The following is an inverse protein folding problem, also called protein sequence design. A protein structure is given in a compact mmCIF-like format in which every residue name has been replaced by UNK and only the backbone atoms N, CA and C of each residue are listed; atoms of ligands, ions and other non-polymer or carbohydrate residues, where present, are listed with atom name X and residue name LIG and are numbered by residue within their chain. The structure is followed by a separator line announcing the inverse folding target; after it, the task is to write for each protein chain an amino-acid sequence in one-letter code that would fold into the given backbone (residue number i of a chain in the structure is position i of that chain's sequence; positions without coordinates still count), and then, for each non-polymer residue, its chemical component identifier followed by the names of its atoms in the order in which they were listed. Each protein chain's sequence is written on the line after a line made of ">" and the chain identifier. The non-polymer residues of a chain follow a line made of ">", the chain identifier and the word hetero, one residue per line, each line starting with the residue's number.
data_IF_001324029332
#
_entry.id   IF_001324029332
#
_cell.length_a   1.000
_cell.length_b   1.000
_cell.length_c   1.000
_cell.angle_alpha   90.00
_cell.angle_beta   90.00
_cell.angle_gamma   90.00
#
_symmetry.space_group_name_H-M   'P 1'
#
loop_
_entity.id
_entity.type
_entity.pdbx_description
1 polymer ?
#
# COMPACT_ATOMS: atom_id res chain seq x y z
N UNK A 1 8.23 -22.77 -6.91
CA UNK A 1 6.99 -21.57 -7.45
C UNK A 1 6.56 -21.99 -8.25
N UNK A 2 5.09 -22.74 -8.71
CA UNK A 2 4.27 -22.87 -9.89
C UNK A 2 3.72 -21.50 -9.98
N UNK A 3 3.83 -20.78 -11.07
CA UNK A 3 3.30 -19.67 -11.76
C UNK A 3 1.67 -19.52 -11.05
N UNK A 4 1.05 -20.65 -10.50
CA UNK A 4 -0.59 -20.66 -9.85
C UNK A 4 -0.74 -19.58 -8.69
N UNK A 5 0.69 -19.84 -7.58
CA UNK A 5 0.43 -19.47 -6.19
C UNK A 5 0.42 -17.72 -6.44
N UNK A 6 1.19 -17.11 -7.43
CA UNK A 6 1.35 -15.09 -7.17
C UNK A 6 -0.22 -14.91 -6.85
N UNK A 7 -0.05 -13.76 -6.44
CA UNK A 7 -1.52 -12.81 -6.09
C UNK A 7 -1.43 -11.98 -7.27
N UNK A 8 -2.63 -11.32 -7.91
CA UNK A 8 -2.60 -10.43 -8.43
C UNK A 8 -1.93 -9.01 -8.53
N UNK A 9 -1.68 -8.67 -7.23
CA UNK A 9 -0.46 -7.55 -7.03
C UNK A 9 0.87 -7.64 -7.18
N UNK A 10 1.51 -8.97 -7.61
CA UNK A 10 2.53 -9.73 -7.54
C UNK A 10 2.87 -10.29 -8.82
N UNK A 11 1.85 -10.41 -9.80
CA UNK A 11 1.74 -10.34 -10.83
C UNK A 11 2.21 -8.87 -11.75
N UNK A 12 1.48 -8.08 -11.25
CA UNK A 12 1.79 -6.51 -11.72
C UNK A 12 3.21 -6.25 -11.36
N UNK A 13 3.56 -6.00 -9.68
CA UNK A 13 4.50 -5.93 -9.76
C UNK A 13 6.22 -6.35 -10.70
N UNK A 14 5.71 -7.54 -11.07
CA UNK A 14 6.91 -8.07 -11.91
C UNK A 14 7.24 -7.31 -13.10
N UNK A 15 5.94 -6.86 -13.65
CA UNK A 15 5.96 -5.86 -14.96
C UNK A 15 7.07 -4.88 -14.44
N UNK A 16 7.94 -4.35 -15.79
CA UNK A 16 8.78 -3.56 -15.07
C UNK A 16 8.14 -2.32 -16.10
N UNK A 17 7.17 -1.83 -15.36
CA UNK A 17 6.38 -0.89 -15.40
C UNK A 17 5.67 -0.61 -14.40
N UNK A 18 5.69 1.17 -13.79
CA UNK A 18 4.85 1.63 -12.80
C UNK A 18 3.54 1.01 -13.02
N UNK A 19 3.14 0.39 -11.43
CA UNK A 19 1.49 0.19 -11.17
C UNK A 19 0.77 0.90 -10.68
N UNK A 20 -0.46 1.69 -10.81
CA UNK A 20 -1.47 2.64 -10.28
C UNK A 20 -2.23 2.04 -9.36
N UNK A 21 -2.71 2.63 -8.33
CA UNK A 21 -3.45 2.09 -7.43
C UNK A 21 -4.67 3.13 -7.01
N UNK A 22 -5.44 2.88 -6.77
CA UNK A 22 -6.96 3.99 -5.61
C UNK A 22 -6.89 3.79 -4.96
N UNK A 23 -7.55 4.72 -3.54
CA UNK A 23 -7.60 4.61 -2.13
C UNK A 23 -9.18 4.23 -1.83
N UNK A 24 -9.45 3.57 -0.73
CA UNK A 24 -10.60 2.76 -0.40
C UNK A 24 -10.68 3.68 0.97
N UNK A 25 -11.64 4.62 1.84
CA UNK A 25 -11.47 5.05 3.27
C UNK A 25 -13.19 4.18 3.37
N UNK A 26 -14.08 4.27 2.54
CA UNK A 26 -15.31 3.99 3.20
C UNK A 26 -15.72 2.54 2.77
N UNK A 27 -16.54 2.04 3.54
CA UNK A 27 -17.49 0.49 3.80
C UNK A 27 -18.41 0.43 2.55
N UNK A 28 -17.66 0.33 1.21
CA UNK A 28 -18.28 0.06 0.21
C UNK A 28 -17.47 -0.66 -1.14
N UNK A 29 -18.18 -1.37 -1.89
CA UNK A 29 -17.50 -2.17 -3.28
C UNK A 29 -17.26 -1.44 -4.51
N UNK A 30 -18.43 -0.07 -3.93
CA UNK A 30 -18.09 0.75 -5.62
C UNK A 30 -17.38 1.13 -5.57
N UNK A 31 -16.61 1.44 -4.90
CA UNK A 31 -15.01 1.96 -5.29
C UNK A 31 -14.06 1.01 -5.84
N UNK A 32 -13.86 -0.38 -5.15
CA UNK A 32 -12.93 -1.46 -5.71
C UNK A 32 -13.15 -1.34 -7.22
N UNK A 33 -14.92 -1.44 -7.48
CA UNK A 33 -15.25 -1.96 -8.32
C UNK A 33 -14.94 -0.86 -9.58
N UNK A 34 -14.50 0.53 -9.21
CA UNK A 34 -15.06 1.24 -11.01
C UNK A 34 -13.23 1.79 -10.61
N UNK A 35 -12.69 1.58 -9.54
CA UNK A 35 -11.24 1.79 -10.15
C UNK A 35 -10.55 0.57 -10.69
N UNK A 36 -11.06 -0.81 -10.85
CA UNK A 36 -11.07 -2.05 -11.48
C UNK A 36 -11.51 -1.97 -13.08
N UNK A 37 -12.62 -1.21 -13.26
CA UNK A 37 -13.09 -0.78 -14.05
C UNK A 37 -12.49 0.15 -14.75
N UNK A 38 -12.05 0.96 -14.46
CA UNK A 38 -11.22 2.35 -14.86
C UNK A 38 -9.57 2.16 -15.15
N UNK A 39 -9.15 0.52 -15.23
CA UNK A 39 -8.18 0.08 -15.47
C UNK A 39 -7.25 0.06 -14.77
N UNK A 40 -7.07 0.25 -12.99
CA UNK A 40 -6.11 0.51 -11.94
C UNK A 40 -5.76 -0.93 -11.93
N UNK A 41 -4.24 -1.17 -11.52
CA UNK A 41 -3.61 -1.95 -10.90
C UNK A 41 -3.69 -3.02 -9.75
N UNK A 42 -4.27 -2.08 -8.85
CA UNK A 42 -4.40 -2.27 -7.33
C UNK A 42 -5.53 -1.09 -6.98
N UNK A 43 -5.84 -2.02 -5.33
CA UNK A 43 -6.61 -0.58 -4.53
C UNK A 43 -6.16 -1.09 -3.36
N UNK A 44 -5.64 0.06 -2.58
CA UNK A 44 -5.45 0.29 -0.89
C UNK A 44 -6.51 0.46 -0.43
N UNK A 45 -7.20 -0.14 1.01
CA UNK A 45 -8.02 -0.21 1.85
C UNK A 45 -7.37 0.53 3.40
N UNK A 46 -7.93 1.63 3.93
CA UNK A 46 -7.28 2.58 4.67
C UNK A 46 -7.99 1.93 5.88
N UNK A 47 -7.45 1.05 6.57
CA UNK A 47 -7.50 0.92 8.41
C UNK A 47 -7.05 1.71 8.85
N UNK A 48 -6.41 3.12 8.82
CA UNK A 48 -5.64 3.74 9.75
C UNK A 48 -6.38 5.12 9.55
N UNK A 49 -6.62 5.78 8.74
CA UNK A 49 -7.25 7.06 8.55
C UNK A 49 -8.60 6.69 7.78
N UNK A 50 -9.87 6.22 8.20
CA UNK A 50 -10.83 5.56 6.96
C UNK A 50 -11.98 5.32 7.92
N UNK A 51 -12.99 4.86 7.77
CA UNK A 51 -14.17 4.26 8.46
C UNK A 51 -14.39 2.54 8.18
N UNK A 52 -12.98 2.54 7.95
CA UNK A 52 -12.75 0.88 7.69
C UNK A 52 -12.01 0.41 9.06
N UNK A 53 -12.45 -0.47 9.18
CA UNK A 53 -11.70 -1.78 10.58
C UNK A 53 -11.88 -2.72 10.05
N UNK A 54 -10.48 -3.62 10.15
CA UNK A 54 -10.31 -5.09 9.63
C UNK A 54 -11.39 -6.14 9.25
N UNK A 55 -12.40 -5.99 9.87
CA UNK A 55 -14.13 -6.88 9.66
C UNK A 55 -14.36 -6.20 8.14
N UNK A 56 -15.05 -4.69 8.18
CA UNK A 56 -15.39 -4.26 6.86
C UNK A 56 -14.41 -4.66 5.85
N UNK A 57 -13.12 -4.91 6.04
CA UNK A 57 -11.95 -5.18 4.71
C UNK A 57 -12.53 -6.42 4.31
N UNK A 58 -12.18 -7.76 5.40
CA UNK A 58 -12.78 -9.25 5.31
C UNK A 58 -14.01 -8.95 4.19
N UNK A 59 -14.92 -8.19 4.84
CA UNK A 59 -15.63 -8.14 4.21
C UNK A 59 -15.90 -7.77 2.79
N UNK A 60 -15.45 -6.94 2.42
CA UNK A 60 -15.27 -6.08 1.32
C UNK A 60 -14.44 -7.13 0.10
N UNK A 61 -13.16 -7.14 0.67
CA UNK A 61 -12.00 -8.33 -0.23
C UNK A 61 -13.07 -9.54 -0.45
N UNK A 62 -14.03 -10.33 0.58
CA UNK A 62 -14.91 -10.81 0.08
C UNK A 62 -15.77 -11.11 -1.08
N UNK A 63 -16.39 -9.85 -1.10
CA UNK A 63 -17.53 -9.71 -2.46
C UNK A 63 -16.80 -9.08 -3.13
N UNK A 64 -15.29 -8.37 -3.70
CA UNK A 64 -14.48 -8.22 -4.62
C UNK A 64 -13.48 -9.02 -5.03
N UNK A 65 -13.43 -10.44 -4.80
CA UNK A 65 -12.49 -11.15 -4.98
C UNK A 65 -12.44 -11.57 -6.38
N UNK A 66 -13.61 -11.65 -7.41
CA UNK A 66 -13.33 -11.45 -8.33
C UNK A 66 -12.61 -10.61 -9.70
N UNK A 67 -12.64 -9.45 -9.14
CA UNK A 67 -11.91 -8.74 -9.70
C UNK A 67 -10.43 -8.57 -10.12
N UNK A 68 -10.19 -8.38 -11.00
CA UNK A 68 -8.44 -8.64 -11.56
C UNK A 68 -7.62 -7.37 -11.23
N UNK A 69 -8.05 -7.13 -9.92
CA UNK A 69 -6.69 -5.91 -9.25
C UNK A 69 -5.99 -6.39 -7.99
N UNK A 70 -5.03 -5.91 -7.90
CA UNK A 70 -3.98 -6.32 -6.57
C UNK A 70 -5.37 -5.58 -5.75
N UNK A 71 -4.84 -6.14 -4.25
CA UNK A 71 -5.45 -5.51 -2.80
C UNK A 71 -4.41 -5.14 -1.82
N UNK A 72 -4.33 -4.19 -1.25
CA UNK A 72 -3.73 -3.71 -0.42
C UNK A 72 -4.16 -2.70 0.48
N UNK A 73 -3.73 -3.35 2.40
CA UNK A 73 -4.38 -2.60 3.23
C UNK A 73 -3.36 -2.15 4.25
N UNK A 74 -3.91 -0.66 4.64
CA UNK A 74 -2.24 0.06 5.36
C UNK A 74 -3.58 0.26 6.80
N UNK A 75 -2.34 -0.42 7.80
CA UNK A 75 -2.73 -0.73 8.98
C UNK A 75 -1.69 0.58 9.85
N UNK A 76 -2.65 0.87 11.13
CA UNK A 76 -1.29 1.66 11.67
C UNK A 76 -0.57 1.33 11.91
N UNK A 77 -0.22 0.12 12.82
CA UNK A 77 1.04 -0.16 13.30
C UNK A 77 1.84 -1.75 12.94
N UNK A 78 2.28 -1.78 13.08
CA UNK A 78 2.95 -3.59 13.04
C UNK A 78 2.58 -4.41 14.09
N UNK A 79 1.09 -4.32 14.82
CA UNK A 79 0.12 -5.10 15.58
C UNK A 79 -0.49 -6.31 14.62
N UNK A 80 0.14 -7.69 15.33
CA UNK A 80 0.37 -8.91 14.74
C UNK A 80 -1.31 -9.28 14.32
N UNK A 81 -2.46 -9.12 15.71
CA UNK A 81 -3.67 -9.36 15.28
C UNK A 81 -4.30 -9.08 13.78
N UNK A 82 -4.39 -7.68 13.54
CA UNK A 82 -4.55 -7.27 12.73
C UNK A 82 -4.06 -7.65 11.27
N UNK A 83 -2.94 -7.89 10.93
CA UNK A 83 -1.79 -7.82 10.08
C UNK A 83 -2.24 -9.33 9.95
N UNK A 84 -2.41 -10.04 10.64
CA UNK A 84 -2.77 -11.86 10.39
C UNK A 84 -4.42 -11.78 10.26
N UNK A 85 -5.07 -10.90 10.38
CA UNK A 85 -6.45 -10.54 10.01
C UNK A 85 -7.01 -10.12 8.63
N UNK A 86 -6.44 -9.27 8.16
CA UNK A 86 -6.47 -9.01 6.72
C UNK A 86 -5.62 -9.84 5.60
N UNK A 87 -4.76 -10.47 5.94
CA UNK A 87 -4.20 -11.58 5.10
C UNK A 87 -5.05 -12.38 4.96
N UNK A 88 -5.40 -13.09 6.11
CA UNK A 88 -6.04 -14.56 5.79
C UNK A 88 -7.84 -13.85 5.50
N UNK A 89 -7.66 -12.95 5.16
CA UNK A 89 -9.05 -12.10 4.27
C UNK A 89 -8.75 -12.15 2.79
N UNK A 90 -7.51 -12.68 2.42
CA UNK A 90 -7.20 -12.73 1.29
C UNK A 90 -6.40 -10.77 0.76
N UNK A 91 -5.81 -10.20 1.63
CA UNK A 91 -5.22 -9.15 1.19
C UNK A 91 -4.08 -9.83 0.51
N UNK A 92 -3.31 -9.25 -0.51
CA UNK A 92 -2.14 -9.12 -1.62
C UNK A 92 -1.13 -8.76 -0.35
N UNK A 93 -0.97 -7.83 0.31
CA UNK A 93 -0.10 -7.36 0.64
C UNK A 93 -0.58 -5.85 2.26
N UNK A 94 0.07 -5.47 3.03
CA UNK A 94 -0.32 -4.77 4.03
C UNK A 94 1.17 -3.64 3.74
N UNK A 95 0.42 -2.37 3.60
CA UNK A 95 1.30 -1.13 3.74
C UNK A 95 1.12 -0.75 5.48
N UNK A 96 2.03 -0.89 6.50
CA UNK A 96 2.30 -0.46 8.18
C UNK A 96 3.19 1.00 7.80
N UNK A 97 1.90 1.99 8.81
CA UNK A 97 2.21 2.77 8.87
C UNK A 97 2.84 3.32 10.02
N UNK A 98 3.95 4.75 10.03
CA UNK A 98 4.40 4.58 11.34
C UNK A 98 5.79 4.09 11.27
N UNK A 99 6.01 3.04 10.51
CA UNK A 99 7.69 2.66 11.07
C UNK A 99 8.92 3.81 11.12
N UNK A 100 9.32 3.56 12.08
CA UNK A 100 10.71 4.71 12.55
C UNK A 100 11.36 3.80 12.86
N UNK A 101 11.64 2.30 12.84
CA UNK A 101 12.68 1.91 13.03
C UNK A 101 12.98 0.10 12.26
N UNK A 102 14.08 -0.18 12.44
CA UNK A 102 14.55 -1.78 11.67
C UNK A 102 13.59 -2.71 12.53
N UNK A 103 13.56 -2.22 13.82
CA UNK A 103 13.04 -3.55 14.51
C UNK A 103 11.52 -3.30 14.49
N UNK A 104 10.80 -2.36 14.32
CA UNK A 104 9.46 -2.26 13.99
C UNK A 104 8.78 -2.63 12.66
N UNK A 105 9.47 -2.48 11.66
CA UNK A 105 9.59 -3.17 10.11
C UNK A 105 9.82 -4.90 10.40
N UNK A 106 10.86 -5.20 11.00
CA UNK A 106 11.03 -6.56 11.22
C UNK A 106 9.52 -7.19 12.20
N UNK A 107 8.98 -6.34 13.13
CA UNK A 107 8.19 -6.91 13.57
C UNK A 107 6.78 -6.48 12.61
N UNK A 108 6.56 -5.77 11.42
CA UNK A 108 5.49 -6.48 10.75
C UNK A 108 5.55 -7.39 9.71
N UNK A 109 7.21 -7.52 9.32
CA UNK A 109 7.13 -8.76 8.75
C UNK A 109 7.19 -9.92 9.05
N UNK A 110 7.66 -10.04 10.78
CA UNK A 110 7.26 -11.28 11.86
C UNK A 110 6.21 -11.99 11.76
N UNK A 111 4.98 -10.57 11.81
CA UNK A 111 3.17 -10.88 11.95
C UNK A 111 2.42 -11.39 11.06
N UNK A 112 3.40 -10.94 9.65
CA UNK A 112 2.86 -11.78 8.31
C UNK A 112 3.23 -13.05 8.01
N UNK A 113 4.25 -13.62 8.52
CA UNK A 113 5.06 -14.60 8.47
C UNK A 113 4.52 -15.52 9.71
N UNK A 114 4.10 -16.94 9.09
CA UNK A 114 4.54 -18.50 10.32
C UNK A 114 5.48 -18.76 10.80
N UNK A 115 5.69 -19.46 12.03
CA UNK A 115 6.06 -19.97 12.62
C UNK A 115 7.14 -21.33 11.91
N UNK A 116 8.57 -21.37 11.63
CA UNK A 116 9.79 -20.77 12.65
C UNK A 116 9.96 -19.23 12.16
N UNK A 117 9.29 -18.77 11.05
CA UNK A 117 9.92 -17.46 10.49
C UNK A 117 8.99 -16.01 11.28
N UNK A 118 8.16 -16.63 11.63
CA UNK A 118 7.34 -15.16 11.92
C UNK A 118 6.39 -15.65 13.08
N UNK A 119 5.15 -15.18 13.10
CA UNK A 119 4.63 -15.20 14.15
C UNK A 119 3.01 -14.90 14.12
N UNK A 120 2.69 -15.58 12.33
CA UNK A 120 1.01 -15.17 12.32
C UNK A 120 0.33 -16.53 12.83
N UNK A 121 -1.26 -16.44 12.82
CA UNK A 121 -1.40 -17.62 13.45
C UNK A 121 -2.39 -18.25 12.27
N UNK A 122 -2.11 -19.60 11.88
CA UNK A 122 -3.24 -20.05 10.65
C UNK A 122 -4.57 -20.55 10.70
N UNK A 123 -4.90 -19.08 9.44
CA UNK A 123 -6.57 -19.38 9.44
C UNK A 123 -7.11 -18.10 8.76
N UNK A 124 -6.78 -18.82 7.21
CA UNK A 124 -7.68 -18.23 5.92
C UNK A 124 -9.32 -18.68 5.65
N UNK A 125 -9.34 -17.50 5.44
CA UNK A 125 -11.00 -16.78 5.68
C UNK A 125 -11.65 -17.30 3.81
N UNK A 126 -10.64 -17.71 3.52
CA UNK A 126 -11.12 -17.94 2.02
C UNK A 126 -10.52 -19.30 1.35
N UNK A 127 -11.32 -19.78 0.36
CA UNK A 127 -11.28 -21.77 0.25
C UNK A 127 -10.00 -20.83 -0.94
N UNK A 128 -10.20 -20.14 -1.84
CA UNK A 128 -9.43 -19.80 -2.64
C UNK A 128 -7.50 -19.48 -2.50
N UNK A 129 -7.41 -19.25 -0.73
CA UNK A 129 -6.05 -19.37 -0.59
C UNK A 129 -5.81 -20.70 -0.26
N UNK A 130 -6.42 -21.51 -0.48
CA UNK A 130 -5.78 -22.93 -0.30
C UNK A 130 -5.85 -23.04 1.48
N UNK A 131 -4.81 -24.12 1.77
CA UNK A 131 -4.58 -24.71 2.68
C UNK A 131 -2.99 -25.04 3.18
N UNK A 132 -1.96 -24.37 2.30
CA UNK A 132 -0.54 -24.28 2.29
C UNK A 132 -0.08 -23.11 2.67
N UNK A 133 0.72 -23.05 4.33
CA UNK A 133 1.84 -21.87 4.60
C UNK A 133 2.45 -21.31 3.77
N UNK A 134 2.86 -21.97 2.70
CA UNK A 134 4.07 -21.44 2.18
C UNK A 134 3.50 -20.43 1.05
N UNK A 135 2.63 -21.30 0.22
CA UNK A 135 1.90 -20.28 -0.18
C UNK A 135 1.16 -18.61 -0.32
N UNK A 136 0.48 -19.12 1.23
CA UNK A 136 0.04 -17.72 2.27
C UNK A 136 1.07 -16.87 2.04
N UNK A 137 2.48 -17.53 2.81
CA UNK A 137 3.48 -16.53 2.93
C UNK A 137 4.22 -15.99 1.72
N UNK A 138 4.21 -16.81 0.54
CA UNK A 138 4.48 -16.18 -0.57
C UNK A 138 3.51 -15.09 -1.20
N UNK A 139 1.75 -15.02 -0.84
CA UNK A 139 0.99 -14.11 -1.88
C UNK A 139 1.52 -12.94 -0.46
N UNK A 140 2.21 -12.61 0.24
CA UNK A 140 1.64 -11.91 1.53
C UNK A 140 2.32 -10.72 1.56
N UNK A 141 2.50 -9.02 0.74
CA UNK A 141 3.68 -8.29 0.91
C UNK A 141 3.58 -8.18 1.98
N UNK A 142 4.54 -7.35 2.04
CA UNK A 142 4.78 -6.03 3.26
C UNK A 142 5.52 -5.32 2.97
N UNK A 143 5.01 -3.86 2.96
CA UNK A 143 5.78 -2.48 3.05
C UNK A 143 5.85 -1.85 4.14
N UNK A 144 7.00 -1.35 4.64
CA UNK A 144 7.20 -0.18 5.88
C UNK A 144 6.63 0.94 5.31
N UNK A 145 6.07 1.82 5.93
CA UNK A 145 5.46 3.03 5.48
C UNK A 145 6.61 4.07 5.61
N UNK A 146 6.96 5.05 5.18
CA UNK A 146 8.02 5.85 5.81
C UNK A 146 7.21 7.35 5.06
N UNK A 147 7.03 8.01 6.69
CA UNK A 147 6.36 8.89 6.84
C UNK A 147 6.89 9.88 7.85
N UNK A 148 7.92 9.87 8.41
CA UNK A 148 8.56 10.65 9.46
C UNK A 148 9.92 11.43 9.31
N UNK A 149 10.67 12.30 10.10
CA UNK A 149 12.45 12.18 10.26
C UNK A 149 13.09 10.97 10.58
N UNK A 150 12.71 10.68 11.79
CA UNK A 150 12.95 9.52 12.14
C UNK A 150 13.83 8.12 11.49
N UNK A 151 12.02 7.93 10.92
CA UNK A 151 12.10 6.63 9.84
C UNK A 151 13.21 7.02 8.38
N UNK A 152 13.30 8.46 7.77
CA UNK A 152 14.09 8.89 6.97
C UNK A 152 15.25 9.23 7.41
N UNK A 153 15.87 9.20 8.87
CA UNK A 153 17.31 9.16 9.36
C UNK A 153 17.81 7.69 9.48
N UNK A 154 16.89 6.43 9.99
CA UNK A 154 17.14 4.81 9.91
C UNK A 154 16.33 4.30 8.52
N UNK A 155 16.57 4.92 7.26
CA UNK A 155 16.23 4.57 6.05
C UNK A 155 16.67 3.34 5.64
N UNK A 156 18.18 3.27 5.66
CA UNK A 156 19.03 2.38 5.35
C UNK A 156 18.63 0.99 6.04
N UNK A 157 18.62 1.37 7.69
CA UNK A 157 18.67 0.02 8.35
C UNK A 157 17.55 -0.52 8.28
N UNK A 158 16.45 0.28 8.00
CA UNK A 158 14.82 -0.16 8.11
C UNK A 158 14.58 -0.80 6.45
N UNK A 159 15.46 -1.01 5.25
CA UNK A 159 15.60 -1.24 4.04
C UNK A 159 16.66 -2.81 4.14
N UNK A 160 17.35 -2.67 4.80
CA UNK A 160 18.34 -3.77 5.47
C UNK A 160 17.00 -4.93 5.97
N UNK A 161 16.06 -4.98 6.45
CA UNK A 161 15.38 -5.66 6.98
C UNK A 161 14.68 -7.24 6.09
N UNK A 162 15.23 -8.09 6.30
CA UNK A 162 14.81 -9.35 5.38
C UNK A 162 13.09 -9.63 5.43
N UNK A 163 12.90 -9.80 4.08
CA UNK A 163 11.40 -10.19 4.22
C UNK A 163 10.26 -8.73 3.96
N UNK A 164 10.87 -7.67 4.38
CA UNK A 164 10.25 -6.43 3.59
C UNK A 164 10.15 -7.52 1.90
N UNK A 165 8.84 -6.57 1.15
CA UNK A 165 8.45 -6.67 0.00
C UNK A 165 9.06 -5.27 -0.82
N UNK A 166 8.75 -3.91 0.14
CA UNK A 166 8.87 -2.55 -0.28
C UNK A 166 8.81 -1.74 1.09
N UNK A 167 9.07 -0.34 0.41
CA UNK A 167 8.90 0.72 0.99
C UNK A 167 7.57 1.60 0.33
N UNK A 168 6.66 2.52 1.11
CA UNK A 168 5.59 2.94 1.24
C UNK A 168 5.57 4.29 1.63
N UNK A 169 6.15 5.66 0.85
CA UNK A 169 6.06 6.67 1.09
C UNK A 169 5.12 7.57 1.44
N UNK A 170 4.58 8.43 2.48
CA UNK A 170 3.12 8.94 3.11
C UNK A 170 3.59 10.57 3.20
N UNK A 171 3.49 11.04 1.82
CA UNK A 171 4.11 12.57 1.33
C UNK A 171 3.51 13.70 2.87
N UNK A 172 2.35 13.39 3.32
CA UNK A 172 1.65 14.58 4.20
C UNK A 172 2.44 14.38 5.19
N UNK A 173 2.07 13.04 5.87
CA UNK A 173 3.40 12.81 7.47
C UNK A 173 4.57 13.18 7.70
N UNK A 174 5.41 12.74 6.57
CA UNK A 174 6.78 12.81 6.27
C UNK A 174 6.68 14.66 5.79
N UNK A 175 6.30 15.37 5.38
CA UNK A 175 6.18 16.79 5.25
C UNK A 175 6.13 17.50 6.87
N UNK A 176 5.03 17.40 7.20
CA UNK A 176 4.75 17.86 9.10
C UNK A 176 5.75 17.35 9.55
N UNK A 177 6.46 16.09 9.30
CA UNK A 177 7.56 15.85 10.29
C UNK A 177 8.92 15.73 10.35
N UNK A 178 8.95 16.91 8.59
CA UNK A 178 10.02 18.13 8.38
C UNK A 178 9.92 18.96 8.75
N UNK A 179 8.41 19.72 9.56
CA UNK A 179 8.22 20.91 9.55
C UNK A 179 7.76 21.94 8.75
N UNK A 180 7.38 20.92 7.41
CA UNK A 180 6.82 21.83 6.11
C UNK A 180 5.11 21.12 6.09
N UNK A 181 4.51 22.45 5.56
CA UNK A 181 2.74 22.41 5.55
C UNK A 181 2.47 20.89 4.39
N UNK A 182 1.38 20.68 4.50
CA UNK A 182 0.99 19.12 4.12
C UNK A 182 0.47 19.47 1.97
N UNK A 183 -0.20 21.08 1.95
CA UNK A 183 -0.63 21.10 1.18
C UNK A 183 0.86 21.38 -0.86
N UNK A 184 0.75 20.72 -1.17
CA UNK A 184 1.45 20.57 -2.57
C UNK A 184 2.58 19.67 -1.81
N UNK A 185 2.81 18.90 -0.74
CA UNK A 185 4.20 17.87 -0.14
C UNK A 185 5.17 17.27 -1.13
N UNK A 186 4.44 16.98 -2.28
CA UNK A 186 5.39 15.96 -3.13
C UNK A 186 5.74 17.00 -4.05
N UNK A 187 6.09 18.45 -4.03
CA UNK A 187 6.63 19.34 -4.90
C UNK A 187 7.26 20.48 -3.67
N UNK A 188 7.30 20.47 -2.57
CA UNK A 188 7.97 21.18 -1.73
C UNK A 188 9.41 20.44 -1.72
N UNK A 189 10.29 21.62 -1.86
CA UNK A 189 12.08 21.07 -2.26
C UNK A 189 12.33 19.95 -0.75
N UNK A 190 12.53 20.26 -0.03
CA UNK A 190 12.88 19.43 1.38
C UNK A 190 12.21 18.20 1.34
N UNK A 191 10.93 18.11 1.21
CA UNK A 191 9.92 17.26 0.93
C UNK A 191 10.51 15.87 -0.13
N UNK A 192 10.55 16.71 -1.56
CA UNK A 192 11.26 16.13 -2.74
C UNK A 192 12.32 15.34 -2.42
N UNK A 193 12.93 16.24 -2.11
CA UNK A 193 14.70 15.68 -1.46
C UNK A 193 14.18 14.39 -0.60
N UNK A 194 14.15 14.37 0.11
CA UNK A 194 13.32 13.30 1.37
C UNK A 194 12.79 12.59 0.30
N UNK A 195 11.66 12.74 0.16
CA UNK A 195 11.15 11.45 -1.11
C UNK A 195 12.45 10.60 -1.82
N UNK A 196 12.86 11.29 -2.88
CA UNK A 196 14.05 10.71 -3.51
C UNK A 196 15.35 10.22 -2.82
N UNK A 197 15.68 10.73 -1.86
CA UNK A 197 16.18 10.01 -0.92
C UNK A 197 15.65 8.33 -0.07
N UNK A 198 14.90 8.29 0.14
CA UNK A 198 13.80 7.30 0.67
C UNK A 198 13.62 6.11 -0.61
N UNK A 199 13.54 6.70 -1.89
CA UNK A 199 13.11 5.93 -3.26
C UNK A 199 14.15 5.49 -3.71
N UNK A 200 15.56 5.88 -3.38
CA UNK A 200 16.98 5.61 -3.90
C UNK A 200 17.55 4.65 -2.52
N UNK A 201 17.87 4.89 -1.56
CA UNK A 201 17.78 3.55 -0.02
C UNK A 201 16.91 2.10 -0.62
N UNK A 202 15.54 2.32 -0.83
CA UNK A 202 14.54 1.77 -0.92
C UNK A 202 14.92 0.82 -2.63
N UNK A 203 15.49 1.16 -3.45
CA UNK A 203 15.97 1.02 -4.99
C UNK A 203 17.54 -0.07 -4.78
N UNK A 204 17.77 0.91 -3.81
CA UNK A 204 19.65 0.42 -3.96
C UNK A 204 19.76 -1.34 -2.80
N UNK A 205 18.37 -1.47 -2.25
CA UNK A 205 18.04 -2.56 -1.65
C UNK A 205 17.08 -3.84 -2.18
N UNK A 206 17.06 -3.05 -3.22
CA UNK A 206 15.95 -4.40 -4.09
C UNK A 206 14.76 -4.22 -4.14
N UNK A 207 14.34 -3.27 -3.38
CA UNK A 207 12.94 -3.19 -2.58
C UNK A 207 12.18 -2.62 -3.73
N UNK A 208 10.48 -3.09 -3.81
CA UNK A 208 9.37 -1.68 -4.34
C UNK A 208 9.27 -0.39 -3.60
N UNK A 209 9.46 0.50 -4.50
CA UNK A 209 9.16 1.97 -3.74
C UNK A 209 7.54 1.96 -4.18
N UNK A 210 6.92 2.67 -3.22
CA UNK A 210 5.62 2.69 -3.41
C UNK A 210 5.39 4.74 -2.60
N UNK A 211 4.64 4.93 -2.94
CA UNK A 211 4.21 6.46 -2.78
C UNK A 211 2.45 6.66 -3.18
N UNK A 212 2.34 7.45 -2.08
CA UNK A 212 0.68 7.91 -2.43
C UNK A 212 0.88 9.69 -2.84
N UNK A 213 0.26 9.76 -3.99
CA UNK A 213 1.20 10.80 -5.05
C UNK A 213 -0.56 11.60 -5.02
N UNK A 214 -1.64 11.23 -4.55
CA UNK A 214 -2.83 12.11 -4.45
C UNK A 214 -3.19 12.40 -5.51
N UNK A 215 -2.49 12.25 -6.54
CA UNK A 215 -3.41 12.87 -8.25
C UNK A 215 -2.54 11.82 -9.32
N UNK A 216 -3.15 12.09 -10.55
CA UNK A 216 -2.25 11.71 -11.72
C UNK A 216 -1.19 12.44 -12.74
N UNK A 217 -1.11 13.91 -12.32
CA UNK A 217 0.28 14.55 -12.68
C UNK A 217 1.24 14.27 -11.87
N UNK A 218 1.08 14.39 -10.31
CA UNK A 218 2.22 14.03 -9.59
C UNK A 218 2.40 12.18 -9.45
N UNK A 219 1.60 11.69 -9.59
CA UNK A 219 1.96 10.01 -10.20
C UNK A 219 2.88 10.20 -10.99
N UNK A 220 2.73 10.68 -12.67
CA UNK A 220 3.36 10.61 -13.99
C UNK A 220 4.91 11.27 -12.85
N UNK A 221 4.75 12.11 -12.06
CA UNK A 221 6.46 12.60 -12.23
C UNK A 221 7.16 11.58 -11.06
N UNK A 222 6.20 10.99 -10.25
CA UNK A 222 7.01 9.83 -9.23
C UNK A 222 6.89 8.71 -9.94
N UNK A 223 6.36 8.44 -10.84
CA UNK A 223 6.66 7.15 -12.00
C UNK A 223 8.08 7.82 -12.84
N UNK A 224 8.42 8.78 -13.11
CA UNK A 224 10.09 9.24 -13.46
C UNK A 224 10.83 9.88 -12.57
N UNK A 225 10.47 9.41 -11.26
CA UNK A 225 11.30 9.36 -10.24
C UNK A 225 11.83 7.95 -9.98
N UNK A 226 11.19 6.71 -10.35
CA UNK A 226 11.65 5.27 -10.28
C UNK A 226 10.96 4.46 -9.29
N UNK A 227 9.45 5.30 -9.06
CA UNK A 227 8.85 4.70 -8.14
C UNK A 227 7.38 3.52 -9.14
N UNK A 228 7.79 2.69 -8.43
CA UNK A 228 7.19 1.21 -9.17
C UNK A 228 5.67 0.99 -8.63
N UNK A 229 5.34 1.51 -7.61
CA UNK A 229 3.99 1.00 -6.72
C UNK A 229 3.45 3.13 -6.40
N UNK A 230 2.30 3.51 -7.32
CA UNK A 230 1.38 4.70 -6.98
C UNK A 230 0.51 4.49 -6.72
N UNK A 231 -0.37 5.35 -5.79
CA UNK A 231 -1.50 5.17 -5.20
C UNK A 231 -2.04 7.12 -5.77
N UNK A 232 -2.78 7.30 -6.88
CA UNK A 232 -3.42 8.20 -7.17
C UNK A 232 -4.31 9.23 -7.20
N UNK A 233 -5.40 8.89 -6.44
CA UNK A 233 -6.61 9.02 -5.27
C UNK A 233 -7.16 8.18 -4.41
N UNK A 234 -7.77 8.91 -3.56
CA UNK A 234 -9.04 8.09 -3.05
C UNK A 234 -10.18 8.20 -3.89
N UNK A 235 -11.20 7.53 -3.32
CA UNK A 235 -12.45 7.44 -3.73
C UNK A 235 -12.97 8.55 -4.00
N UNK A 236 -13.19 9.00 -2.82
CA UNK A 236 -14.13 10.39 -2.40
C UNK A 236 -13.29 11.68 -3.35
N UNK A 237 -12.41 11.85 -3.58
CA UNK A 237 -11.18 12.47 -4.35
C UNK A 237 -11.60 12.14 -6.05
N UNK A 238 -11.92 11.31 -6.20
CA UNK A 238 -12.30 10.87 -7.56
C UNK A 238 -13.72 10.77 -8.00
N UNK A 239 -14.76 10.69 -6.78
CA UNK A 239 -16.00 10.95 -6.92
C UNK A 239 -15.85 12.70 -6.76
N UNK A 240 -15.50 13.34 -6.02
CA UNK A 240 -15.68 15.16 -6.17
C UNK A 240 -15.31 15.55 -7.26
N UNK A 241 -14.29 14.80 -7.60
CA UNK A 241 -13.43 15.79 -9.12
C UNK A 241 -14.60 15.51 -10.71
N UNK A 242 -15.15 14.07 -10.46
CA UNK A 242 -16.44 14.02 -11.50
C UNK A 242 -17.06 14.71 -11.38
N UNK A 243 -17.96 14.29 -10.05
CA UNK A 243 -19.44 15.72 -10.01
C UNK A 243 -18.92 16.74 -9.77
N UNK A 244 -18.11 17.79 -10.03
CA UNK A 244 -17.44 18.84 -10.05
C UNK A 244 -17.44 19.30 -11.61
N UNK A 245 -16.93 18.46 -12.30
CA UNK A 245 -16.73 18.25 -13.83
C UNK A 245 -18.32 18.20 -14.54
N UNK A 246 -18.92 17.41 -14.36
CA UNK A 246 -20.47 17.79 -14.70
C UNK A 246 -20.98 18.68 -14.57
N UNK A 247 -21.28 19.57 -13.05
CA UNK A 247 -21.60 20.64 -12.77
C UNK A 247 -21.19 21.73 -13.66
N UNK A 248 -19.87 21.88 -13.43
CA UNK A 248 -19.11 22.89 -14.55
C UNK A 248 -19.59 23.35 -16.13
N UNK A 249 -19.84 21.41 -16.70
CA UNK A 249 -20.64 21.37 -17.66
C UNK A 249 -22.04 22.00 -18.13
N UNK A 250 -22.79 21.55 -16.92
CA UNK A 250 -24.11 21.71 -17.00
C UNK A 250 -24.45 23.37 -17.05
N UNK A 251 -23.10 23.87 -16.38
CA UNK A 251 -23.79 25.63 -15.81
C UNK A 251 -22.66 26.70 -16.74
N UNK A 252 -22.15 26.11 -17.79
CA UNK A 252 -21.42 26.86 -19.00
C UNK A 252 -22.51 27.22 -19.96
#
# INVERSE_FOLDING_TARGET
>A
MTENSASVLQLALRRKTPIFGGWVTGPTVLGPEEFARAGYDYVGFDAQHGYLDDADIAGILRRTEHLPVGTVVRLPNADAAPIGRVLDAGADAVVIAMIESADQAAAAVAAARYPPRGLRSFGPLRASLGVDPADHESRAGVFAMIETAAALAGIHEICAVNGLTGIYVGPADLAISLGSGVVGATRQPEVLEAIVRIQRAASDAGLVTGIHAGDGKTGQAMAQLGFGMITLAAESQALRRGAAAHLREATQ
#
